data_IF_795426844321
#
_entry.id   IF_795426844321
#
_cell.length_a   1.000
_cell.length_b   1.000
_cell.length_c   1.000
_cell.angle_alpha   90.00
_cell.angle_beta   90.00
_cell.angle_gamma   90.00
#
_symmetry.space_group_name_H-M   'P 1'
#
loop_
_entity.id
_entity.type
_entity.pdbx_description
1 polymer ?
#
# COMPACT_ATOMS: atom_id res chain seq x y z
N UNK A 1 -7.99 -21.69 -7.01
CA UNK A 1 -7.07 -21.18 -6.10
C UNK A 1 -7.83 -20.15 -5.77
N UNK A 2 -8.57 -19.86 -4.37
CA UNK A 2 -9.36 -18.25 -5.08
C UNK A 2 -8.34 -17.33 -4.84
N UNK A 3 -9.08 -16.15 -5.98
CA UNK A 3 -8.26 -15.10 -5.92
C UNK A 3 -8.91 -14.46 -4.65
N UNK A 4 -7.78 -14.01 -3.81
CA UNK A 4 -7.94 -13.47 -2.39
C UNK A 4 -8.41 -11.97 -3.31
N UNK A 5 -9.56 -11.14 -3.19
CA UNK A 5 -10.20 -10.30 -4.14
C UNK A 5 -9.57 -8.97 -2.96
N UNK A 6 -8.45 -8.13 -3.11
CA UNK A 6 -7.98 -7.13 -2.68
C UNK A 6 -8.97 -5.96 -2.33
N UNK A 7 -9.54 -5.35 -2.04
CA UNK A 7 -9.86 -4.17 -1.97
C UNK A 7 -8.65 -2.75 -2.34
N UNK A 8 -8.21 -2.87 -3.72
CA UNK A 8 -7.43 -1.96 -4.20
C UNK A 8 -7.21 -0.29 -4.28
N UNK A 9 -8.89 -0.12 -4.55
CA UNK A 9 -9.00 1.26 -4.22
C UNK A 9 -9.04 1.76 -2.78
N UNK A 10 -9.40 0.82 -2.01
CA UNK A 10 -8.81 1.29 -0.61
C UNK A 10 -7.73 1.22 -0.19
N UNK A 11 -7.08 0.54 -0.77
CA UNK A 11 -5.18 0.44 -1.15
C UNK A 11 -4.80 1.53 -1.19
N UNK A 12 -5.42 2.16 -2.35
CA UNK A 12 -5.01 3.11 -3.30
C UNK A 12 -5.45 4.45 -1.87
N UNK A 13 -6.83 5.00 -2.02
CA UNK A 13 -7.09 5.84 -1.01
C UNK A 13 -6.50 6.20 0.13
N UNK A 14 -6.14 5.07 1.08
CA UNK A 14 -5.22 4.95 2.81
C UNK A 14 -4.01 5.15 2.04
N UNK A 15 -3.16 4.74 0.96
CA UNK A 15 -1.47 5.11 0.67
C UNK A 15 -1.62 6.56 0.30
N UNK A 16 -2.83 7.17 -0.50
CA UNK A 16 -2.77 8.78 -1.11
C UNK A 16 -2.66 9.54 0.28
N UNK A 17 -3.94 9.27 1.00
CA UNK A 17 -4.09 9.82 2.74
C UNK A 17 -3.12 9.92 3.87
N UNK A 18 -2.46 8.83 3.57
CA UNK A 18 -1.52 8.52 4.72
C UNK A 18 0.10 8.48 4.12
N UNK A 19 0.11 8.60 2.72
CA UNK A 19 1.73 8.27 2.38
C UNK A 19 2.64 7.54 2.69
N UNK A 20 2.23 6.26 3.90
CA UNK A 20 2.93 5.07 4.24
C UNK A 20 2.78 4.36 4.12
N UNK A 21 3.13 2.75 3.68
CA UNK A 21 2.64 1.96 3.89
C UNK A 21 2.53 1.07 5.40
N UNK A 22 2.72 1.42 6.32
CA UNK A 22 2.34 0.85 7.77
C UNK A 22 1.32 1.49 7.71
N UNK A 23 0.83 2.83 7.29
CA UNK A 23 -0.64 3.31 7.88
C UNK A 23 -1.84 2.51 7.34
N UNK A 24 -1.44 2.10 5.97
CA UNK A 24 -2.61 0.87 4.94
C UNK A 24 -2.42 -0.22 5.96
N UNK A 25 -1.39 -0.89 6.25
CA UNK A 25 -1.36 -2.39 6.82
C UNK A 25 -1.92 -2.38 8.17
N UNK A 26 -1.56 -1.45 9.17
CA UNK A 26 -2.06 -0.92 10.60
C UNK A 26 -3.85 -1.06 10.41
N UNK A 27 -4.52 -0.92 9.13
CA UNK A 27 -6.06 -0.63 8.82
C UNK A 27 -6.45 -1.58 8.07
N UNK A 28 -6.07 -2.18 6.93
CA UNK A 28 -6.44 -3.41 6.62
C UNK A 28 -6.08 -4.61 7.02
N UNK A 29 -5.07 -4.55 7.62
CA UNK A 29 -4.19 -6.27 8.29
C UNK A 29 -3.33 -6.73 6.84
N UNK A 30 -3.50 -5.81 5.84
CA UNK A 30 -2.96 -6.65 4.60
C UNK A 30 -1.41 -6.74 4.74
N UNK A 31 -0.35 -7.67 4.50
CA UNK A 31 0.95 -7.54 4.16
C UNK A 31 1.72 -6.60 3.84
N UNK A 32 2.63 -5.79 4.51
CA UNK A 32 3.58 -4.44 3.51
C UNK A 32 3.72 -5.10 1.82
N UNK A 33 4.10 -6.32 2.02
CA UNK A 33 4.71 -6.45 0.87
C UNK A 33 3.65 -6.76 -0.27
N UNK A 34 2.75 -7.08 0.04
CA UNK A 34 1.24 -7.62 -0.34
C UNK A 34 0.36 -6.00 -1.04
N UNK A 35 0.76 -4.87 -0.32
CA UNK A 35 0.29 -3.74 -0.08
C UNK A 35 1.27 -2.89 -1.41
N UNK A 36 2.58 -3.38 -1.06
CA UNK A 36 3.61 -2.62 -1.48
C UNK A 36 3.60 -3.08 -3.62
N UNK A 37 3.21 -4.42 -3.72
CA UNK A 37 2.62 -4.99 -4.34
C UNK A 37 1.99 -4.27 -5.45
N UNK A 38 0.10 -4.16 -5.18
CA UNK A 38 -0.62 -3.55 -5.49
C UNK A 38 -0.39 -2.40 -5.71
N UNK A 39 0.41 -1.76 -4.92
CA UNK A 39 0.39 0.02 -5.49
C UNK A 39 1.17 -0.16 -7.05
N UNK A 40 2.47 -0.96 -6.75
CA UNK A 40 3.30 -0.73 -8.04
C UNK A 40 2.72 -1.39 -9.33
N UNK A 41 1.52 -2.12 -9.13
CA UNK A 41 0.69 -2.61 -10.15
C UNK A 41 -0.29 -1.71 -10.52
N UNK A 42 -0.45 -0.64 -9.48
CA UNK A 42 -0.92 0.11 -9.80
C UNK A 42 -0.64 1.63 -10.62
N UNK A 43 0.95 1.42 -10.54
CA UNK A 43 1.69 2.54 -11.04
C UNK A 43 1.93 3.44 -10.32
N UNK A 44 1.57 3.19 -8.97
CA UNK A 44 1.96 4.54 -7.33
C UNK A 44 3.27 4.43 -7.10
N UNK A 45 4.02 5.65 -7.56
CA UNK A 45 5.23 6.13 -6.82
C UNK A 45 5.02 5.78 -5.49
N UNK A 46 6.33 4.86 -4.93
CA UNK A 46 5.71 4.67 -3.61
C UNK A 46 7.48 5.91 -3.03
N UNK A 47 6.71 6.61 -2.21
CA UNK A 47 7.89 7.22 -1.64
C UNK A 47 8.79 7.31 -0.93
N UNK A 48 9.92 7.22 -1.38
CA UNK A 48 11.38 6.46 -0.79
C UNK A 48 11.39 7.56 0.71
N UNK A 49 11.19 6.99 1.76
CA UNK A 49 11.90 7.71 3.12
C UNK A 49 13.28 8.11 2.98
N UNK A 50 13.51 9.37 2.43
CA UNK A 50 14.67 9.32 2.82
C UNK A 50 15.41 10.36 4.03
N UNK A 51 15.90 9.85 4.97
CA UNK A 51 16.35 9.99 6.02
C UNK A 51 17.11 11.28 6.11
N UNK A 52 16.80 12.61 5.83
CA UNK A 52 17.70 13.81 5.52
C UNK A 52 19.07 13.25 6.70
N UNK A 53 20.14 13.67 6.49
CA UNK A 53 21.26 13.39 7.04
C UNK A 53 21.88 14.21 7.84
#
# INVERSE_FOLDING_TARGET
MAKKVYDTEKILYLYEKYGTLTAVHMRLGYAPTTIKKILLENEVELKKYVPER
#
